data_IF_862241080929
#
_entry.id   IF_862241080929
#
_cell.length_a   1.000
_cell.length_b   1.000
_cell.length_c   1.000
_cell.angle_alpha   90.00
_cell.angle_beta   90.00
_cell.angle_gamma   90.00
#
_symmetry.space_group_name_H-M   'P 1'
#
loop_
_entity.id
_entity.type
_entity.pdbx_description
1 polymer ?
#
# COMPACT_ATOMS: atom_id res chain seq x y z
N UNK A 1 8.38 -0.76 8.38
CA UNK A 1 9.34 -0.11 7.49
C UNK A 1 8.85 -0.93 6.26
N UNK A 2 9.22 0.49 4.96
CA UNK A 2 8.81 -0.60 3.71
C UNK A 2 9.42 -1.76 3.41
N UNK A 3 8.61 -2.40 2.58
CA UNK A 3 9.29 -3.42 2.02
C UNK A 3 10.29 -3.19 0.71
N UNK A 4 11.07 -3.61 0.40
CA UNK A 4 12.09 -3.73 -0.54
C UNK A 4 11.44 -3.89 -1.75
N UNK A 5 10.70 -4.78 -1.63
CA UNK A 5 9.85 -5.44 -2.97
C UNK A 5 8.56 -4.73 -2.91
N UNK A 6 8.00 -3.39 -2.77
CA UNK A 6 6.96 -2.69 -2.61
C UNK A 6 7.06 -2.15 -3.90
N UNK A 7 6.31 -1.87 -4.74
CA UNK A 7 5.84 -0.88 -5.91
C UNK A 7 5.32 0.44 -5.75
N UNK A 8 6.17 1.07 -6.30
CA UNK A 8 5.95 2.92 -6.12
C UNK A 8 6.53 3.38 -7.70
N UNK A 9 6.09 4.78 -7.71
CA UNK A 9 6.33 5.57 -8.86
C UNK A 9 5.41 6.49 -9.41
N UNK A 10 6.00 7.35 -10.82
CA UNK A 10 5.14 8.41 -11.18
C UNK A 10 4.53 8.02 -12.33
N UNK A 11 3.63 7.95 -12.47
CA UNK A 11 2.53 7.79 -13.67
C UNK A 11 3.39 8.45 -15.43
N UNK A 12 3.81 7.56 -16.20
CA UNK A 12 3.89 8.72 -17.46
C UNK A 12 2.83 8.96 -18.02
N UNK A 13 1.18 8.59 -18.10
CA UNK A 13 0.08 8.78 -18.69
C UNK A 13 -1.23 9.44 -17.83
N UNK A 14 -1.52 9.15 -16.40
CA UNK A 14 -2.49 9.32 -15.36
C UNK A 14 -2.11 10.54 -15.09
N UNK A 15 -3.03 11.43 -15.47
CA UNK A 15 -2.79 13.05 -14.71
C UNK A 15 -2.87 12.97 -13.48
N UNK A 16 -2.31 13.75 -12.58
CA UNK A 16 -2.47 13.80 -10.88
C UNK A 16 -3.96 14.25 -10.76
N UNK A 17 -4.44 12.98 -9.97
CA UNK A 17 -6.14 13.57 -9.33
C UNK A 17 -5.73 14.56 -8.35
N UNK A 18 -6.78 15.44 -8.48
CA UNK A 18 -6.51 16.70 -7.48
C UNK A 18 -6.40 16.77 -5.84
N UNK A 19 -7.54 15.02 -5.36
CA UNK A 19 -6.86 15.04 -3.52
C UNK A 19 -5.60 14.08 -3.95
N UNK A 20 -4.74 14.16 -4.68
CA UNK A 20 -3.23 13.47 -5.01
C UNK A 20 -2.19 15.05 -4.44
N UNK A 21 -1.72 15.77 -3.51
CA UNK A 21 -0.81 16.57 -3.24
C UNK A 21 0.46 16.40 -3.23
N UNK A 22 1.12 15.02 -3.14
CA UNK A 22 2.39 14.96 -3.48
C UNK A 22 3.07 15.84 -4.09
N UNK A 23 4.30 16.29 -3.85
CA UNK A 23 5.10 17.18 -4.48
C UNK A 23 6.61 15.54 -5.83
N UNK A 24 6.61 16.76 -6.53
CA UNK A 24 8.00 16.11 -7.42
C UNK A 24 7.25 15.30 -8.02
N UNK A 25 6.36 14.87 -8.70
CA UNK A 25 5.90 14.12 -9.59
C UNK A 25 4.76 14.69 -10.05
N UNK A 26 4.23 15.27 -11.50
CA UNK A 26 2.96 16.32 -12.00
C UNK A 26 1.89 15.19 -12.29
N UNK A 27 2.26 13.89 -12.06
CA UNK A 27 1.50 12.37 -12.83
C UNK A 27 0.66 11.61 -11.62
N UNK A 28 0.22 11.14 -11.64
CA UNK A 28 -0.62 9.98 -10.65
C UNK A 28 0.56 9.11 -9.69
N UNK A 29 1.58 9.17 -8.70
CA UNK A 29 1.74 8.38 -8.18
C UNK A 29 1.55 7.31 -7.44
N UNK A 30 1.82 6.29 -7.17
CA UNK A 30 1.36 4.88 -6.95
C UNK A 30 2.68 4.67 -5.34
N UNK A 31 2.17 3.52 -4.50
CA UNK A 31 1.11 3.46 -4.00
C UNK A 31 0.18 4.53 -3.54
N UNK A 32 -1.17 4.44 -3.08
CA UNK A 32 -1.69 5.10 -2.28
C UNK A 32 -2.02 5.12 -0.64
N UNK A 33 -1.83 3.24 -0.31
CA UNK A 33 -2.02 3.02 1.16
C UNK A 33 -1.42 1.62 0.77
N UNK A 34 -0.83 0.98 2.15
CA UNK A 34 0.25 0.17 1.88
C UNK A 34 -0.83 -1.10 3.02
N UNK A 35 -0.15 -2.72 2.93
CA UNK A 35 -0.58 -3.62 4.36
C UNK A 35 0.81 -4.42 4.47
N UNK A 36 0.66 -5.36 5.27
CA UNK A 36 2.00 -6.27 5.49
C UNK A 36 2.27 -7.37 3.57
N UNK A 37 3.35 -6.98 3.46
CA UNK A 37 3.57 -7.30 2.21
C UNK A 37 5.01 -8.17 2.07
N UNK A 38 5.96 -8.25 3.22
CA UNK A 38 7.08 -8.96 3.55
C UNK A 38 6.87 -10.59 3.41
N UNK A 39 7.50 -11.14 2.93
CA UNK A 39 7.29 -12.79 2.89
C UNK A 39 7.93 -13.11 4.40
N UNK A 40 9.42 -12.46 4.98
CA UNK A 40 9.77 -12.49 6.02
C UNK A 40 8.91 -12.28 6.87
N UNK A 41 7.75 -11.69 7.55
CA UNK A 41 6.95 -11.21 7.52
C UNK A 41 5.77 -11.70 7.50
N UNK A 42 5.05 -12.77 6.35
CA UNK A 42 4.11 -13.04 5.62
C UNK A 42 3.06 -13.52 6.34
N UNK A 43 2.64 -13.93 5.52
CA UNK A 43 1.11 -14.04 6.28
C UNK A 43 0.60 -16.02 6.26
N UNK A 44 0.41 -16.69 7.08
CA UNK A 44 -0.24 -18.10 6.80
C UNK A 44 -1.18 -18.56 5.76
N UNK A 45 -1.13 -19.19 4.90
CA UNK A 45 -2.31 -19.29 4.16
C UNK A 45 -1.89 -21.02 3.65
N UNK A 46 -3.35 -21.32 4.13
CA UNK A 46 -3.44 -22.88 3.80
C UNK A 46 -3.81 -22.97 2.24
N UNK A 47 -2.87 -23.47 1.59
CA UNK A 47 -3.31 -24.15 -0.16
C UNK A 47 -3.05 -26.08 -0.17
N UNK A 48 -4.87 -25.79 -0.37
CA UNK A 48 -4.98 -27.58 -0.74
C UNK A 48 -4.50 -28.08 -1.78
N UNK A 49 -3.74 -27.51 -2.83
CA UNK A 49 -3.35 -27.87 -4.29
C UNK A 49 -1.74 -27.92 -3.78
N UNK A 50 -1.08 -28.85 -4.19
CA UNK A 50 0.45 -29.13 -4.27
C UNK A 50 0.66 -28.13 -5.52
N UNK A 51 1.63 -27.12 -4.81
CA UNK A 51 2.11 -25.87 -5.34
C UNK A 51 4.31 -26.58 -5.39
N UNK A 52 4.55 -27.09 -6.53
CA UNK A 52 6.06 -26.89 -6.54
C UNK A 52 6.41 -28.41 -5.54
N UNK A 53 5.68 -29.08 -5.29
CA UNK A 53 5.97 -30.15 -4.03
C UNK A 53 5.72 -30.07 -2.51
N UNK A 54 4.82 -28.70 -2.77
CA UNK A 54 4.59 -27.97 -1.25
C UNK A 54 2.63 -27.87 -1.38
N UNK A 55 2.38 -28.54 0.15
CA UNK A 55 0.96 -28.09 0.32
C UNK A 55 0.41 -27.77 1.68
N UNK A 56 -0.40 -27.37 2.04
CA UNK A 56 -0.71 -27.45 3.56
C UNK A 56 -0.61 -25.49 4.06
N UNK A 57 -0.08 -25.63 5.01
CA UNK A 57 0.22 -24.19 5.20
C UNK A 57 1.50 -23.77 5.44
N UNK A 58 1.73 -22.58 4.34
CA UNK A 58 2.32 -21.97 3.63
C UNK A 58 2.63 -20.49 3.83
N UNK A 59 3.75 -19.67 3.90
CA UNK A 59 3.71 -18.34 4.16
C UNK A 59 4.42 -17.71 2.91
N UNK A 60 2.76 -16.04 2.81
CA UNK A 60 3.53 -15.79 1.63
C UNK A 60 3.33 -14.17 2.03
N UNK A 61 4.07 -13.90 1.05
CA UNK A 61 3.98 -11.78 1.05
C UNK A 61 3.47 -11.45 -0.73
N UNK A 62 4.41 -10.41 -0.58
CA UNK A 62 3.66 -9.87 -2.08
C UNK A 62 2.88 -8.59 -1.81
N UNK A 63 2.75 -7.52 -2.53
CA UNK A 63 1.83 -6.53 -2.84
C UNK A 63 -0.10 -7.43 -2.90
N UNK A 64 0.31 -8.33 -3.63
CA UNK A 64 -0.56 -9.57 -3.52
C UNK A 64 -1.34 -10.09 -2.45
N UNK A 65 -0.79 -10.02 -1.09
CA UNK A 65 -1.50 -10.11 0.24
C UNK A 65 -1.75 -8.66 0.60
N UNK A 66 -1.06 -7.54 0.36
CA UNK A 66 -1.39 -6.55 0.74
C UNK A 66 -2.68 -5.93 0.04
N UNK A 67 -2.94 -6.08 -1.09
CA UNK A 67 -4.19 -5.89 -1.51
C UNK A 67 -5.37 -6.78 -1.23
N UNK A 68 -6.10 -7.88 -1.34
CA UNK A 68 -7.00 -8.40 -0.11
C UNK A 68 -7.43 -7.95 1.40
N UNK A 69 -6.21 -7.74 2.26
CA UNK A 69 -6.22 -7.22 3.58
C UNK A 69 -7.09 -5.56 3.41
N UNK A 70 -6.37 -4.83 2.28
CA UNK A 70 -7.04 -2.99 2.30
C UNK A 70 -8.19 -3.30 1.66
N UNK A 71 -8.63 -4.13 1.24
CA UNK A 71 -9.82 -4.53 0.43
C UNK A 71 -10.87 -5.01 1.31
N UNK A 72 -10.66 -5.69 2.26
CA UNK A 72 -11.66 -6.40 3.22
C UNK A 72 -11.73 -4.97 4.95
N UNK A 73 -10.42 -4.15 4.76
CA UNK A 73 -10.73 -2.74 5.62
C UNK A 73 -11.75 -1.77 4.67
N UNK A 74 -11.52 -1.89 3.21
CA UNK A 74 -12.87 -1.29 2.69
C UNK A 74 -14.30 -1.82 2.52
N UNK A 75 -14.18 -3.21 2.77
CA UNK A 75 -15.91 -4.02 3.45
C UNK A 75 -16.42 -3.75 4.33
N UNK A 76 -15.17 -3.89 5.39
CA UNK A 76 -15.50 -3.68 6.80
C UNK A 76 -15.90 -2.25 6.96
N UNK A 77 -15.42 -1.00 6.61
CA UNK A 77 -16.30 0.03 6.70
C UNK A 77 -17.22 0.44 6.03
N UNK A 78 -17.93 -0.24 5.26
CA UNK A 78 -19.47 -0.37 5.25
C UNK A 78 -20.12 0.88 4.01
N UNK A 79 -18.98 1.64 3.59
CA UNK A 79 -19.46 2.89 3.34
C UNK A 79 -19.05 3.05 1.68
N UNK A 80 -18.48 1.85 1.34
CA UNK A 80 -18.06 1.98 -0.58
C UNK A 80 -19.09 2.37 -1.85
N UNK A 81 -20.32 2.58 -1.27
CA UNK A 81 -21.34 2.86 -1.85
C UNK A 81 -21.73 4.55 -1.99
N UNK A 82 -20.85 5.38 -1.14
CA UNK A 82 -21.12 6.84 -0.88
C UNK A 82 -19.16 7.28 -0.95
N UNK A 83 -18.23 6.56 -0.73
CA UNK A 83 -16.66 7.47 -1.18
C UNK A 83 -16.31 7.13 -2.52
N UNK A 84 -15.47 8.02 -2.69
CA UNK A 84 -14.64 8.05 -3.65
C UNK A 84 -13.15 7.12 -3.35
N UNK A 85 -13.02 5.94 -2.76
CA UNK A 85 -11.98 4.82 -2.67
C UNK A 85 -10.71 5.34 -2.90
N UNK A 86 -9.98 5.80 -4.12
CA UNK A 86 -8.97 6.27 -4.19
C UNK A 86 -8.72 7.55 -3.65
N UNK A 87 -9.79 8.36 -3.22
CA UNK A 87 -9.24 9.99 -2.50
C UNK A 87 -9.77 9.96 -1.10
N UNK A 88 -10.39 8.87 -0.28
CA UNK A 88 -11.23 9.09 0.87
C UNK A 88 -9.83 8.94 1.48
N UNK A 89 -8.80 7.92 1.72
CA UNK A 89 -7.58 7.81 2.78
C UNK A 89 -6.80 9.17 2.50
N UNK A 90 -6.45 10.00 1.81
CA UNK A 90 -6.49 11.33 1.47
C UNK A 90 -6.49 12.18 2.17
N UNK A 91 -7.59 12.17 2.74
CA UNK A 91 -8.87 13.66 3.74
C UNK A 91 -8.67 12.58 5.10
N UNK A 92 -8.40 11.58 5.47
CA UNK A 92 -8.13 10.84 6.44
C UNK A 92 -6.92 10.16 6.38
N UNK A 93 -5.66 11.11 6.47
CA UNK A 93 -4.20 10.31 7.12
C UNK A 93 -4.37 9.94 8.15
N UNK A 94 -4.89 11.19 8.83
CA UNK A 94 -4.94 10.97 10.48
C UNK A 94 -5.25 9.47 10.91
N UNK A 95 -6.22 8.36 10.39
CA UNK A 95 -6.49 7.13 10.35
C UNK A 95 -5.52 6.17 9.91
N UNK A 96 -4.63 6.37 9.47
CA UNK A 96 -3.27 5.55 9.18
C UNK A 96 -1.98 5.27 9.92
N UNK A 97 -1.56 4.17 10.17
CA UNK A 97 -0.26 4.41 10.73
C UNK A 97 0.85 4.51 9.35
N UNK A 98 1.52 6.24 9.62
CA UNK A 98 2.52 6.51 8.73
C UNK A 98 3.93 5.23 8.74
N UNK A 99 4.27 5.07 7.89
CA UNK A 99 5.55 4.36 7.66
C UNK A 99 6.64 5.10 7.32
N UNK A 100 7.03 5.86 8.36
CA UNK A 100 8.57 6.87 8.50
C UNK A 100 9.68 5.94 7.88
N UNK A 101 9.85 4.90 7.24
CA UNK A 101 11.18 4.21 7.23
C UNK A 101 11.53 3.14 6.52
N UNK A 102 12.93 3.09 5.78
CA UNK A 102 13.01 1.51 4.71
C UNK A 102 12.84 2.41 3.61
N UNK A 103 13.10 1.49 2.15
CA UNK A 103 13.12 1.52 1.19
C UNK A 103 12.78 0.48 -0.14
N UNK A 104 12.26 0.93 -1.22
CA UNK A 104 12.03 0.23 -2.19
C UNK A 104 13.15 0.18 -3.49
N UNK A 105 14.27 0.60 -3.44
CA UNK A 105 15.11 1.18 -4.13
C UNK A 105 15.87 2.01 -4.09
N UNK A 106 16.60 2.26 -5.25
CA UNK A 106 17.68 3.61 -5.59
C UNK A 106 16.43 4.45 -6.61
N UNK A 107 16.25 5.47 -6.12
CA UNK A 107 15.90 6.61 -6.73
C UNK A 107 16.89 8.09 -6.15
N UNK A 108 17.54 8.06 -5.87
CA UNK A 108 18.32 9.00 -4.95
C UNK A 108 17.54 10.08 -4.35
N UNK A 109 17.01 8.87 -3.25
CA UNK A 109 16.98 9.59 -2.05
C UNK A 109 15.00 9.95 -2.32
N UNK A 110 14.89 10.13 -3.15
CA UNK A 110 13.17 10.59 -3.34
C UNK A 110 12.50 10.16 -2.47
N UNK A 111 11.11 10.44 -1.90
CA UNK A 111 10.31 10.04 -1.21
C UNK A 111 9.34 9.03 -2.21
N UNK A 112 9.48 8.82 -3.62
CA UNK A 112 8.96 8.00 -4.48
C UNK A 112 10.07 6.67 -4.04
N UNK A 113 10.69 6.55 -3.75
CA UNK A 113 11.55 5.20 -3.10
C UNK A 113 11.75 5.23 -1.93
N UNK A 114 12.02 6.18 -1.04
CA UNK A 114 12.04 6.10 0.42
C UNK A 114 11.09 7.08 1.23
N UNK A 115 11.42 6.05 2.12
CA UNK A 115 9.65 6.13 3.11
C UNK A 115 10.17 7.38 4.08
N UNK A 116 9.13 7.80 4.20
CA UNK A 116 9.56 9.23 5.50
C UNK A 116 7.91 9.22 5.78
N UNK A 117 7.96 10.77 7.00
CA UNK A 117 6.62 11.25 7.20
C UNK A 117 5.86 11.90 6.21
N UNK A 118 4.69 11.31 6.40
CA UNK A 118 3.71 11.75 5.76
C UNK A 118 3.67 11.18 4.20
N UNK A 119 3.30 10.77 3.01
CA UNK A 119 3.16 10.15 1.35
C UNK A 119 4.43 10.30 1.49
N UNK A 120 4.76 8.87 1.23
CA UNK A 120 6.05 8.29 0.19
C UNK A 120 5.48 7.68 -0.75
N UNK A 121 6.36 7.55 -1.79
CA UNK A 121 5.69 6.44 -2.74
C UNK A 121 6.09 4.90 -2.68
N UNK A 122 7.06 4.24 -1.50
CA UNK A 122 6.89 2.74 -0.75
C UNK A 122 5.76 2.50 -0.54
N UNK A 123 4.89 3.59 0.33
CA UNK A 123 4.06 3.11 1.66
C UNK A 123 2.33 3.78 1.33
N UNK A 124 2.82 4.76 0.74
CA UNK A 124 1.45 5.82 0.30
C UNK A 124 1.29 6.64 1.05
N UNK A 125 0.03 6.55 1.97
CA UNK A 125 -0.19 7.54 3.46
C UNK A 125 0.25 6.53 5.00
N UNK A 126 0.52 5.30 3.78
CA UNK A 126 0.80 4.64 4.71
C UNK A 126 -0.27 3.27 5.43
N UNK A 127 -0.48 2.47 6.39
CA UNK A 127 -1.13 0.97 6.76
C UNK A 127 -2.43 1.49 7.34
N UNK A 128 -3.66 0.61 7.51
CA UNK A 128 -4.91 0.56 7.75
C UNK A 128 -4.92 0.95 9.97
N UNK A 129 -4.72 2.30 10.40
CA UNK A 129 -5.31 1.83 11.68
C UNK A 129 -6.83 1.96 11.55
N UNK A 130 -7.52 0.71 11.87
CA UNK A 130 -9.07 0.77 11.96
C UNK A 130 -9.51 0.70 10.79
N UNK A 131 -10.79 1.39 10.28
CA UNK A 131 -12.12 1.26 9.27
C UNK A 131 -12.00 2.70 8.71
N UNK A 132 -11.60 3.55 9.87
CA UNK A 132 -11.78 5.17 9.79
C UNK A 132 -11.56 6.02 8.47
N UNK A 133 -10.25 5.89 7.78
CA UNK A 133 -9.60 5.80 6.45
C UNK A 133 -10.21 4.93 5.37
N UNK A 134 -11.17 4.41 5.29
CA UNK A 134 -11.41 3.43 4.45
C UNK A 134 -13.43 3.77 3.98
#
# INVERSE_FOLDING_TARGET
SAWSGAGSGCSAYIAKPSWQTDSGCSRRTIADVSAVADPNTGVAVYDSYAYLGASGWLVFGGTSVASPIVASVYALAGNGATINNGAYPYSHSGSLFDVISGSNGSCAGSYLCTAGAGYDGPTGLGTPNGTAGF
#
